data_IF_992046170089
#
_entry.id   IF_992046170089
#
_cell.length_a   1.000
_cell.length_b   1.000
_cell.length_c   1.000
_cell.angle_alpha   90.00
_cell.angle_beta   90.00
_cell.angle_gamma   90.00
#
_symmetry.space_group_name_H-M   'P 1'
#
loop_
_entity.id
_entity.type
_entity.pdbx_description
1 polymer ?
#
# COMPACT_ATOMS: atom_id res chain seq x y z
N UNK A 1 16.24 -25.20 1.42
CA UNK A 1 15.78 -24.65 0.00
C UNK A 1 16.78 -23.54 -0.24
N UNK A 2 17.00 -23.59 -1.65
CA UNK A 2 17.48 -21.74 -1.98
C UNK A 2 16.87 -21.39 -2.97
N UNK A 3 16.82 -20.07 -3.29
CA UNK A 3 15.42 -19.55 -4.00
C UNK A 3 16.13 -18.67 -5.17
N UNK A 4 16.30 -18.99 -6.36
CA UNK A 4 16.44 -18.02 -7.11
C UNK A 4 15.17 -17.57 -8.07
N UNK A 5 15.51 -16.32 -8.71
CA UNK A 5 14.38 -15.63 -9.67
C UNK A 5 14.51 -16.40 -10.87
N UNK A 6 15.19 -17.09 -11.33
CA UNK A 6 15.73 -17.97 -12.65
C UNK A 6 17.05 -18.39 -12.56
N UNK A 7 17.41 -19.59 -13.61
CA UNK A 7 18.09 -20.30 -13.90
C UNK A 7 19.49 -19.21 -13.76
N UNK A 8 19.29 -18.41 -14.77
CA UNK A 8 20.39 -17.49 -15.28
C UNK A 8 21.02 -16.59 -14.59
N UNK A 9 20.69 -16.46 -13.36
CA UNK A 9 21.21 -15.67 -11.84
C UNK A 9 21.72 -16.69 -10.84
N UNK A 10 21.93 -17.63 -10.99
CA UNK A 10 22.14 -18.89 -9.83
C UNK A 10 23.56 -18.85 -10.15
N UNK A 11 24.38 -18.47 -9.31
CA UNK A 11 25.89 -18.22 -9.47
C UNK A 11 26.15 -19.54 -10.20
N UNK A 12 27.72 -19.56 -10.78
CA UNK A 12 28.49 -20.17 -11.57
C UNK A 12 29.56 -21.05 -10.98
N UNK A 13 29.76 -20.43 -9.67
CA UNK A 13 30.71 -20.67 -8.81
C UNK A 13 30.52 -21.25 -7.82
N UNK A 14 29.64 -22.92 -7.92
CA UNK A 14 29.19 -23.86 -6.65
C UNK A 14 30.21 -24.40 -5.99
N UNK A 15 31.12 -24.63 -6.25
CA UNK A 15 31.93 -25.12 -5.95
C UNK A 15 32.24 -25.71 -4.17
N UNK A 16 32.43 -24.42 -3.49
CA UNK A 16 32.04 -25.16 -1.87
C UNK A 16 30.96 -25.62 -1.56
N UNK A 17 29.86 -25.59 -2.62
CA UNK A 17 28.73 -25.83 -1.99
C UNK A 17 27.90 -26.96 -2.86
N UNK A 18 28.82 -27.40 -3.82
CA UNK A 18 28.18 -28.69 -4.63
C UNK A 18 27.11 -29.88 -4.23
N UNK A 19 28.54 -30.03 -2.90
CA UNK A 19 27.74 -31.58 -2.81
C UNK A 19 26.57 -31.43 -1.67
N UNK A 20 26.27 -30.00 -1.19
CA UNK A 20 25.27 -29.95 -0.56
C UNK A 20 23.92 -29.67 -1.48
N UNK A 21 24.38 -28.47 -2.91
CA UNK A 21 23.05 -28.31 -3.79
C UNK A 21 22.58 -29.81 -4.60
N UNK A 22 23.46 -30.79 -4.50
CA UNK A 22 23.21 -32.26 -5.69
C UNK A 22 23.03 -32.89 -4.43
N UNK A 23 22.79 -33.00 -3.17
CA UNK A 23 22.31 -33.62 -1.70
C UNK A 23 20.77 -33.63 -1.90
N UNK A 24 20.39 -34.77 -1.65
CA UNK A 24 18.41 -34.13 -1.12
C UNK A 24 18.29 -33.40 -0.23
N UNK A 25 19.40 -32.71 0.94
CA UNK A 25 18.87 -31.83 1.68
C UNK A 25 18.43 -30.67 1.35
N UNK A 26 18.72 -30.30 0.02
CA UNK A 26 18.59 -28.96 -0.28
C UNK A 26 18.00 -28.89 -1.73
N UNK A 27 16.88 -28.48 -1.97
CA UNK A 27 16.00 -28.18 -2.77
C UNK A 27 16.36 -26.53 -3.76
N UNK A 28 16.38 -26.61 -4.67
CA UNK A 28 16.50 -25.49 -5.47
C UNK A 28 15.29 -24.82 -6.15
N UNK A 29 14.73 -23.81 -6.14
CA UNK A 29 13.25 -23.48 -6.65
C UNK A 29 14.09 -22.04 -7.49
N UNK A 30 13.21 -22.58 -8.46
CA UNK A 30 13.19 -20.99 -9.84
C UNK A 30 11.86 -20.29 -9.93
N UNK A 31 11.99 -19.20 -9.44
CA UNK A 31 10.62 -18.72 -9.57
C UNK A 31 9.85 -18.64 -10.41
N UNK A 32 10.32 -18.50 -11.77
CA UNK A 32 10.30 -18.07 -13.71
C UNK A 32 9.62 -19.55 -13.93
N UNK A 33 10.13 -20.62 -13.25
CA UNK A 33 9.47 -21.85 -13.37
C UNK A 33 8.80 -22.88 -12.57
N UNK A 34 7.77 -22.05 -11.85
CA UNK A 34 6.79 -22.32 -11.10
C UNK A 34 5.40 -22.66 -11.37
N UNK A 35 5.18 -23.19 -12.29
CA UNK A 35 4.38 -23.96 -13.22
C UNK A 35 2.67 -24.44 -12.89
N UNK A 36 3.43 -24.94 -11.23
CA UNK A 36 1.68 -25.63 -10.98
C UNK A 36 1.90 -26.28 -9.58
N UNK A 37 3.10 -25.27 -9.17
CA UNK A 37 2.56 -25.46 -7.14
C UNK A 37 1.35 -25.05 -7.33
N UNK A 38 0.33 -25.68 -5.89
CA UNK A 38 -0.49 -25.76 -5.61
C UNK A 38 -0.46 -24.03 -4.24
N UNK A 39 0.24 -23.23 -5.13
CA UNK A 39 0.93 -22.32 -4.98
C UNK A 39 0.19 -21.70 -3.37
N UNK A 40 1.39 -22.11 -2.44
CA UNK A 40 0.72 -21.43 -0.89
C UNK A 40 1.06 -19.60 -1.45
N UNK A 41 -0.44 -19.16 -0.44
CA UNK A 41 -0.53 -17.37 -0.74
C UNK A 41 1.06 -17.03 -0.69
N UNK A 42 2.38 -17.70 0.12
CA UNK A 42 3.62 -17.32 -0.07
C UNK A 42 4.30 -16.61 -1.40
N UNK A 43 4.46 -18.07 -2.02
CA UNK A 43 5.06 -18.22 -3.31
C UNK A 43 4.47 -17.34 -4.56
N UNK A 44 3.02 -17.22 -4.56
CA UNK A 44 2.51 -16.51 -4.98
C UNK A 44 2.35 -15.06 -5.34
N UNK A 45 2.55 -14.93 -3.88
CA UNK A 45 3.03 -13.33 -3.79
C UNK A 45 4.58 -12.80 -4.22
N UNK A 46 5.45 -13.68 -4.16
CA UNK A 46 7.12 -14.15 -4.55
C UNK A 46 6.59 -14.10 -6.35
N UNK A 47 5.92 -15.10 -6.95
CA UNK A 47 5.80 -14.99 -8.70
C UNK A 47 5.57 -13.06 -8.96
N UNK A 48 3.96 -12.67 -8.05
CA UNK A 48 4.24 -11.11 -8.55
C UNK A 48 6.03 -10.52 -8.94
N UNK A 49 6.45 -10.25 -8.53
CA UNK A 49 7.76 -9.73 -8.54
C UNK A 49 8.60 -10.14 -9.34
N UNK A 50 8.50 -11.45 -10.48
CA UNK A 50 9.44 -11.98 -11.59
C UNK A 50 8.26 -12.15 -12.79
N UNK A 51 6.80 -12.24 -12.40
CA UNK A 51 6.39 -12.59 -13.65
C UNK A 51 5.84 -11.78 -14.61
N UNK A 52 5.54 -11.53 -16.06
CA UNK A 52 5.36 -10.52 -16.97
C UNK A 52 4.43 -9.62 -16.37
N UNK A 53 4.44 -8.37 -16.91
CA UNK A 53 3.36 -7.51 -16.47
C UNK A 53 2.23 -7.72 -17.03
N UNK A 54 2.03 -8.09 -17.71
CA UNK A 54 0.57 -8.60 -18.80
C UNK A 54 -0.03 -9.84 -17.76
N UNK A 55 0.46 -10.33 -17.46
CA UNK A 55 -0.10 -11.64 -16.35
C UNK A 55 -0.09 -11.42 -14.78
N UNK A 56 0.66 -9.97 -14.65
CA UNK A 56 0.31 -9.68 -13.07
C UNK A 56 -1.02 -9.18 -12.44
N UNK A 57 -1.46 -8.76 -13.50
CA UNK A 57 -3.63 -8.50 -13.08
C UNK A 57 -3.75 -9.69 -12.59
N UNK A 58 -3.96 -10.96 -13.79
CA UNK A 58 -4.78 -12.01 -13.02
C UNK A 58 -4.00 -12.58 -12.03
N UNK A 59 -2.67 -13.18 -11.33
CA UNK A 59 -2.31 -13.39 -10.62
C UNK A 59 -2.63 -12.65 -9.31
N UNK A 60 -2.44 -11.57 -9.57
CA UNK A 60 -3.25 -10.20 -8.32
C UNK A 60 -4.67 -10.65 -7.64
N UNK A 61 -5.49 -10.63 -8.53
CA UNK A 61 -6.69 -11.22 -8.23
C UNK A 61 -6.87 -12.37 -8.41
N UNK A 62 -5.95 -13.35 -8.03
CA UNK A 62 -6.21 -14.29 -7.59
C UNK A 62 -5.56 -14.85 -6.48
N UNK A 63 -4.34 -14.23 -5.80
CA UNK A 63 -3.89 -13.82 -4.55
C UNK A 63 -4.36 -13.14 -3.74
N UNK A 64 -5.13 -12.08 -3.86
CA UNK A 64 -6.36 -10.86 -3.14
C UNK A 64 -7.46 -11.88 -2.68
N UNK A 65 -8.06 -13.47 -3.77
CA UNK A 65 -9.39 -14.04 -3.99
C UNK A 65 -8.62 -14.83 -2.34
N UNK A 66 -7.96 -15.44 -2.50
CA UNK A 66 -7.27 -16.76 -2.01
C UNK A 66 -6.80 -15.94 -0.16
N UNK A 67 -6.50 -15.01 -0.22
CA UNK A 67 -6.01 -14.25 0.87
C UNK A 67 -7.22 -13.99 1.44
N UNK A 68 -8.55 -13.84 0.91
CA UNK A 68 -10.13 -14.12 1.70
C UNK A 68 -10.43 -15.19 2.11
N UNK A 69 -10.35 -16.06 1.28
CA UNK A 69 -10.83 -17.36 1.96
C UNK A 69 -10.11 -18.20 2.93
N UNK A 70 -8.37 -18.26 2.89
CA UNK A 70 -7.57 -18.91 4.01
C UNK A 70 -6.73 -18.47 4.96
N UNK A 71 -7.32 -17.21 4.59
CA UNK A 71 -6.46 -16.55 5.83
C UNK A 71 -8.01 -15.77 6.75
N UNK A 72 -8.51 -16.22 8.37
CA UNK A 72 -9.23 -15.96 9.49
C UNK A 72 -8.98 -14.45 9.70
N UNK A 73 -7.62 -13.95 9.80
CA UNK A 73 -7.09 -13.51 10.27
C UNK A 73 -6.92 -11.91 10.05
N UNK A 74 -7.40 -10.78 10.38
CA UNK A 74 -7.93 -9.47 9.08
C UNK A 74 -6.51 -8.80 9.27
N UNK A 75 -5.74 -8.70 10.36
CA UNK A 75 -4.92 -8.14 10.53
C UNK A 75 -3.91 -8.81 9.95
N UNK A 76 -3.49 -10.39 9.49
CA UNK A 76 -2.81 -10.38 8.43
C UNK A 76 -3.26 -10.31 7.18
N UNK A 77 -4.72 -10.72 6.94
CA UNK A 77 -4.86 -10.76 5.96
C UNK A 77 -4.79 -8.93 4.90
N UNK A 78 -5.25 -7.97 6.12
CA UNK A 78 -4.77 -6.46 5.55
C UNK A 78 -3.64 -6.30 5.21
N UNK A 79 -2.33 -6.67 5.78
CA UNK A 79 -0.89 -6.53 6.01
C UNK A 79 -0.49 -7.20 4.21
N UNK A 80 -1.37 -8.27 3.95
CA UNK A 80 -1.07 -8.65 2.64
C UNK A 80 -1.79 -8.50 1.79
N UNK A 81 -2.93 -7.84 1.62
CA UNK A 81 -3.87 -6.76 0.49
C UNK A 81 -2.53 -5.58 0.48
N UNK A 82 -2.08 -4.60 1.60
CA UNK A 82 -0.99 -4.01 1.37
C UNK A 82 0.20 -4.51 0.81
N UNK A 83 0.85 -5.22 0.71
CA UNK A 83 1.74 -6.08 0.33
C UNK A 83 1.48 -6.47 -1.32
N UNK A 84 0.30 -7.01 -1.36
CA UNK A 84 0.21 -7.37 -2.90
C UNK A 84 -0.03 -5.64 -3.67
N UNK A 85 -1.10 -5.21 -2.89
CA UNK A 85 -1.01 -3.34 -3.69
C UNK A 85 0.17 -2.91 -3.34
N UNK A 86 1.10 -3.33 -3.19
CA UNK A 86 2.71 -2.34 -3.16
C UNK A 86 3.25 -2.75 -4.55
N UNK A 87 3.65 -4.37 -4.57
CA UNK A 87 3.87 -4.65 -5.20
C UNK A 87 3.54 -4.42 -6.63
N UNK A 88 1.83 -4.43 -7.00
CA UNK A 88 1.36 -3.96 -7.89
C UNK A 88 1.87 -2.84 -8.74
N UNK A 89 1.30 -1.99 -8.01
CA UNK A 89 2.01 -0.36 -7.98
C UNK A 89 3.44 -0.12 -8.58
N UNK A 90 4.16 -0.88 -7.93
CA UNK A 90 5.71 -0.65 -8.39
C UNK A 90 5.83 -1.18 -9.68
N UNK A 91 5.15 -2.42 -9.61
CA UNK A 91 5.63 -3.60 -11.42
C UNK A 91 4.44 -2.75 -12.23
N UNK A 92 3.67 -2.36 -12.02
CA UNK A 92 2.49 -1.50 -13.04
C UNK A 92 2.75 -0.23 -12.68
N UNK A 93 3.64 0.50 -12.85
CA UNK A 93 3.37 2.32 -12.95
C UNK A 93 2.26 3.33 -13.40
N UNK A 94 2.20 2.25 -14.34
CA UNK A 94 0.95 3.16 -15.64
C UNK A 94 -0.48 2.78 -15.40
N UNK A 95 -0.70 1.35 -14.33
CA UNK A 95 -1.80 1.21 -13.94
C UNK A 95 -2.68 2.09 -13.70
N UNK A 96 -4.03 2.25 -14.63
CA UNK A 96 -4.90 3.19 -13.94
C UNK A 96 -5.60 2.95 -12.68
N UNK A 97 -5.99 4.02 -11.77
CA UNK A 97 -6.85 4.04 -10.66
C UNK A 97 -8.11 3.41 -10.93
N UNK A 98 -8.68 2.85 -11.95
CA UNK A 98 -9.65 2.28 -12.48
C UNK A 98 -9.52 1.41 -12.39
N UNK A 99 -8.40 0.27 -13.55
CA UNK A 99 -7.61 -0.63 -13.64
C UNK A 99 -7.81 -1.29 -12.08
N UNK A 100 -6.59 -0.66 -11.59
CA UNK A 100 -6.37 -0.97 -9.82
C UNK A 100 -7.90 -1.29 -9.30
N UNK A 101 -8.83 -0.92 -8.93
CA UNK A 101 -10.45 -0.90 -8.51
C UNK A 101 -11.28 -1.89 -9.41
N UNK A 102 -11.09 -2.72 -10.63
CA UNK A 102 -10.97 -3.54 -11.01
C UNK A 102 -10.09 -5.49 -10.41
N UNK A 103 -9.24 -4.54 -9.79
CA UNK A 103 -8.12 -5.90 -9.86
C UNK A 103 -8.17 -6.03 -7.93
N UNK A 104 -8.60 -4.90 -7.22
CA UNK A 104 -9.36 -4.60 -5.29
C UNK A 104 -10.21 -3.99 -5.45
N UNK A 105 -11.00 -4.92 -5.01
CA UNK A 105 -12.45 -3.98 -4.81
C UNK A 105 -12.43 -3.03 -4.52
N UNK A 106 -13.21 -1.80 -4.54
CA UNK A 106 -13.08 -0.32 -4.20
C UNK A 106 -13.18 -0.15 -2.32
N UNK A 107 -13.51 -1.33 -1.33
CA UNK A 107 -13.44 -1.43 -0.23
C UNK A 107 -12.13 -1.54 0.36
N UNK A 108 -11.69 -3.01 -0.48
CA UNK A 108 -9.93 -3.20 -0.15
C UNK A 108 -9.00 -2.34 -0.59
N UNK A 109 -9.20 -1.58 -1.65
CA UNK A 109 -8.17 -0.32 -1.97
C UNK A 109 -8.35 0.35 -1.09
N UNK A 110 -9.73 0.95 -0.49
CA UNK A 110 -9.72 1.87 0.75
C UNK A 110 -8.99 1.18 2.13
N UNK A 111 -8.71 0.51 2.39
CA UNK A 111 -8.50 -0.24 3.59
C UNK A 111 -7.10 -0.03 3.41
N UNK A 112 -6.27 0.10 2.33
CA UNK A 112 -4.73 -0.33 2.28
C UNK A 112 -4.19 1.07 2.89
N UNK A 113 -3.12 0.42 3.42
CA UNK A 113 -2.27 2.00 3.69
C UNK A 113 -1.91 2.53 2.90
N UNK A 114 -1.37 2.49 1.62
CA UNK A 114 -0.65 3.13 0.23
C UNK A 114 -1.82 4.43 0.15
N UNK A 115 -3.73 3.78 0.18
CA UNK A 115 -4.74 4.54 -0.54
C UNK A 115 -4.96 5.62 0.37
N UNK A 116 -4.45 5.13 1.98
CA UNK A 116 -4.94 5.83 3.42
C UNK A 116 -3.89 7.21 3.05
N UNK A 117 -2.57 6.87 2.78
CA UNK A 117 -1.36 7.76 3.06
C UNK A 117 -1.93 8.92 1.74
N UNK A 118 -2.30 8.30 0.53
CA UNK A 118 -2.32 9.01 -0.52
C UNK A 118 -3.27 10.21 -0.43
N UNK A 119 -4.47 9.07 -0.15
CA UNK A 119 -5.69 9.88 0.52
C UNK A 119 -5.58 11.53 1.63
N UNK A 120 -4.52 10.99 2.59
CA UNK A 120 -4.13 12.14 3.73
C UNK A 120 -3.47 12.97 2.98
N UNK A 121 -2.55 13.15 2.37
CA UNK A 121 -1.48 13.78 1.35
C UNK A 121 -2.47 14.47 0.83
N UNK A 122 -3.20 14.16 0.07
CA UNK A 122 -4.06 14.82 -1.23
C UNK A 122 -4.82 15.86 -0.21
N UNK A 123 -6.05 15.38 0.47
CA UNK A 123 -6.31 16.50 2.05
C UNK A 123 -6.16 17.27 2.42
N UNK A 124 -4.53 17.02 3.07
CA UNK A 124 -3.78 18.56 3.46
C UNK A 124 -3.52 19.18 2.63
N UNK A 125 -2.97 18.64 1.39
CA UNK A 125 -2.47 19.63 0.42
C UNK A 125 -3.57 20.59 0.03
N UNK A 126 -4.89 20.15 -0.03
CA UNK A 126 -5.67 20.80 -0.50
C UNK A 126 -6.17 21.96 0.58
N UNK A 127 -6.35 21.63 2.40
CA UNK A 127 -6.59 22.51 3.10
C UNK A 127 -5.30 23.35 3.55
N UNK A 128 -4.09 23.11 3.55
CA UNK A 128 -3.10 23.71 3.13
C UNK A 128 -2.96 24.63 2.18
N UNK A 129 -3.62 24.64 1.05
CA UNK A 129 -3.82 25.74 -0.10
C UNK A 129 -4.87 26.24 -0.06
N UNK A 130 -5.80 25.88 0.71
CA UNK A 130 -7.56 26.43 1.07
C UNK A 130 -7.22 28.01 2.16
N UNK A 131 -6.06 27.17 3.01
CA UNK A 131 -5.99 28.25 4.16
C UNK A 131 -5.21 29.74 3.57
N UNK A 132 -3.97 29.01 3.46
CA UNK A 132 -3.24 29.95 2.11
C UNK A 132 -4.03 30.87 1.99
N UNK A 133 -5.07 30.42 0.98
CA UNK A 133 -6.23 31.86 0.32
C UNK A 133 -7.15 32.30 1.00
N UNK A 134 -7.67 31.51 1.57
CA UNK A 134 -8.90 31.83 2.71
C UNK A 134 -8.33 33.02 4.31
N UNK A 135 -7.43 32.62 5.00
CA UNK A 135 -7.04 33.69 5.79
C UNK A 135 -5.24 33.81 5.94
N UNK A 136 -4.60 33.86 4.66
CA UNK A 136 -3.55 33.55 5.00
C UNK A 136 -2.25 32.37 5.15
N UNK A 137 -0.70 32.26 4.89
CA UNK A 137 0.05 31.80 6.08
C UNK A 137 -0.88 31.45 6.75
N UNK A 138 -0.72 30.10 7.99
CA UNK A 138 -0.51 29.73 9.28
C UNK A 138 0.77 29.62 9.97
N UNK A 139 0.95 29.79 10.88
CA UNK A 139 2.14 29.65 11.86
C UNK A 139 2.69 28.25 12.18
N UNK A 140 3.51 27.64 12.05
CA UNK A 140 4.18 26.22 12.53
C UNK A 140 3.54 25.80 13.09
N UNK A 141 3.32 26.03 14.51
CA UNK A 141 2.57 25.45 15.46
C UNK A 141 1.05 24.81 14.97
N UNK A 142 0.62 25.83 14.50
CA UNK A 142 -0.79 25.80 13.49
C UNK A 142 -0.54 24.16 12.88
N UNK A 143 0.17 24.54 11.65
CA UNK A 143 0.56 23.33 10.78
C UNK A 143 1.03 22.12 11.58
N UNK A 144 1.29 21.97 12.69
CA UNK A 144 1.80 20.45 13.17
C UNK A 144 0.22 20.42 14.17
N UNK A 145 -0.24 21.25 14.35
CA UNK A 145 -1.86 20.71 14.40
C UNK A 145 -2.52 20.37 13.56
N UNK A 146 -2.32 20.88 12.03
CA UNK A 146 -3.38 20.33 11.25
C UNK A 146 -2.91 19.01 10.75
N UNK A 147 -1.43 18.80 10.54
CA UNK A 147 -1.12 17.47 10.24
C UNK A 147 -1.26 16.50 11.08
N UNK A 148 -1.70 16.42 12.57
CA UNK A 148 -2.08 15.75 13.11
C UNK A 148 -3.71 15.28 12.94
N UNK A 149 -4.68 15.93 12.60
CA UNK A 149 -5.66 15.47 12.18
C UNK A 149 -6.00 14.08 10.93
N UNK A 150 -6.82 13.46 11.38
CA UNK A 150 -7.76 12.81 10.54
C UNK A 150 -8.27 13.20 9.33
N UNK A 151 -7.85 12.27 8.40
CA UNK A 151 -8.77 12.78 7.11
C UNK A 151 -9.69 13.35 7.55
N UNK A 152 -10.94 12.72 7.76
CA UNK A 152 -12.13 12.99 8.16
C UNK A 152 -12.16 14.26 8.90
N UNK A 153 -11.36 14.61 9.85
CA UNK A 153 -11.39 16.15 10.21
C UNK A 153 -10.43 17.34 9.59
N UNK A 154 -9.68 16.57 8.29
CA UNK A 154 -9.25 17.67 7.40
C UNK A 154 -10.72 17.86 6.55
N UNK A 155 -11.22 16.68 5.89
CA UNK A 155 -12.22 17.33 5.32
C UNK A 155 -13.69 18.17 5.47
N UNK A 156 -13.60 17.50 6.99
CA UNK A 156 -14.42 18.83 7.97
C UNK A 156 -13.87 20.24 8.07
N UNK A 157 -12.79 20.50 7.93
CA UNK A 157 -11.90 21.71 8.24
C UNK A 157 -12.30 22.31 7.16
N UNK A 158 -12.21 21.67 5.19
CA UNK A 158 -12.24 22.33 4.53
C UNK A 158 -13.53 22.61 4.12
N UNK A 159 -14.98 22.20 4.92
CA UNK A 159 -16.26 22.35 5.14
C UNK A 159 -16.25 23.84 5.74
N UNK A 160 -16.05 23.91 7.19
CA UNK A 160 -15.56 24.71 8.42
C UNK A 160 -15.06 26.46 7.73
N UNK A 161 -13.43 25.72 6.67
CA UNK A 161 -12.97 26.85 5.90
C UNK A 161 -13.80 28.00 5.13
N UNK A 162 -14.65 27.56 4.30
CA UNK A 162 -15.57 28.67 3.72
C UNK A 162 -16.35 29.55 4.34
N UNK A 163 -16.60 29.78 6.28
CA UNK A 163 -17.56 30.39 6.62
C UNK A 163 -15.96 31.24 7.46
N UNK A 164 -15.10 31.05 7.45
CA UNK A 164 -13.97 31.23 8.26
C UNK A 164 -13.66 32.59 7.64
N UNK A 165 -13.68 33.52 8.59
CA UNK A 165 -13.39 35.25 8.47
C UNK A 165 -11.66 35.48 8.69
N UNK A 166 -11.21 34.91 9.92
CA UNK A 166 -9.96 35.17 10.25
C UNK A 166 -9.24 33.84 10.82
N UNK A 167 -7.83 34.54 11.02
CA UNK A 167 -6.69 33.13 11.88
C UNK A 167 -7.27 32.89 12.87
N UNK A 168 -7.97 33.49 13.45
CA UNK A 168 -8.82 33.18 15.00
C UNK A 168 -9.86 31.95 15.05
N UNK A 169 -10.96 31.83 14.02
CA UNK A 169 -11.55 31.13 13.61
C UNK A 169 -11.19 29.55 13.32
N UNK A 170 -10.05 29.32 12.73
CA UNK A 170 -9.27 28.21 12.80
C UNK A 170 -8.75 27.71 14.40
N UNK A 171 -8.55 28.41 15.17
CA UNK A 171 -7.86 28.85 15.94
C UNK A 171 -9.12 27.98 17.29
N UNK A 172 -10.19 28.07 17.30
CA UNK A 172 -11.06 27.61 18.08
C UNK A 172 -11.74 26.93 17.04
N UNK A 173 -11.40 26.00 15.92
CA UNK A 173 -11.89 24.74 15.63
C UNK A 173 -10.80 23.88 15.72
N UNK A 174 -9.74 24.27 15.71
CA UNK A 174 -8.65 23.11 16.19
C UNK A 174 -8.77 22.99 17.23
N UNK A 175 -9.42 23.91 18.43
CA UNK A 175 -9.32 23.33 19.98
C UNK A 175 -10.55 22.58 20.22
N UNK A 176 -11.91 23.26 19.60
CA UNK A 176 -13.01 22.58 19.63
C UNK A 176 -12.53 20.73 18.90
N UNK A 177 -12.03 20.74 18.17
CA UNK A 177 -12.32 19.14 17.56
C UNK A 177 -10.99 18.18 18.60
N UNK A 178 -9.70 19.32 19.26
CA UNK A 178 -9.07 18.14 20.07
C UNK A 178 -9.98 18.01 21.53
N UNK A 179 -10.91 18.70 21.76
CA UNK A 179 -11.50 18.33 22.93
C UNK A 179 -12.17 17.54 22.98
N UNK A 180 -12.90 16.74 21.37
CA UNK A 180 -14.01 15.38 20.99
C UNK A 180 -13.22 14.53 21.04
N UNK A 181 -12.01 14.31 20.91
CA UNK A 181 -10.47 13.24 20.65
C UNK A 181 -10.38 12.76 22.26
N UNK A 182 -11.00 13.61 23.08
CA UNK A 182 -10.31 12.88 24.82
C UNK A 182 -11.87 12.21 25.09
#
# INVERSE_FOLDING_TARGET
MVLFAKRSIEPTEIEPYRYLLESPLVTRLYLDELVDIQASLGLGIIKLVVEKEKEVPALARNLLSQARSDLPDERLQKNLLDLIQTIVSYKLPRLSPQELARMFSISDLKNTRYYQEVRYEEALNLIMRQLERRIGGVSQDLQVKINQLSVEDLENLGLALLDFTSKADLVVWLNNTASSAS
#
